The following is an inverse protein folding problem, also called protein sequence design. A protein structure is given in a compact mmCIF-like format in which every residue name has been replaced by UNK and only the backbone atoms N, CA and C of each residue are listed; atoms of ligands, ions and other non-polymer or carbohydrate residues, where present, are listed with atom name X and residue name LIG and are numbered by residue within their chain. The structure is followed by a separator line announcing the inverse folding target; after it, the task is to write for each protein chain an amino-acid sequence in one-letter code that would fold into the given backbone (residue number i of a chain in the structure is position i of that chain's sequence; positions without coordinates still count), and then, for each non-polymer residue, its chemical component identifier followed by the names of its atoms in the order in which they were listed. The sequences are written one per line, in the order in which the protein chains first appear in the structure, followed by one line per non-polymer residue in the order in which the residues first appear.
data_IF_426046049428
#
_entry.id   IF_426046049428
#
_cell.length_a   1.000
_cell.length_b   1.000
_cell.length_c   1.000
_cell.angle_alpha   90.00
_cell.angle_beta   90.00
_cell.angle_gamma   90.00
#
_symmetry.space_group_name_H-M   'P 1'
#
loop_
_entity.id
_entity.type
_entity.pdbx_description
1 polymer ?
#
# COMPACT_ATOMS: atom_id res chain seq x y z
N UNK A 1 0.46 1.34 -18.07
CA UNK A 1 -0.67 1.19 -18.08
C UNK A 1 -1.17 -0.07 -17.39
N UNK A 2 -2.16 0.18 -16.09
CA UNK A 2 -2.44 -1.36 -15.78
C UNK A 2 -3.69 -1.85 -16.70
N UNK A 3 -3.53 -3.35 -16.78
CA UNK A 3 -4.43 -3.76 -17.85
C UNK A 3 -6.49 -3.96 -17.42
N UNK A 4 -6.38 -3.19 -16.73
CA UNK A 4 -7.88 -3.18 -16.17
C UNK A 4 -8.35 -4.29 -15.36
N UNK A 5 -7.38 -5.27 -15.30
CA UNK A 5 -7.98 -6.91 -14.59
C UNK A 5 -8.44 -6.58 -12.69
N UNK A 6 -6.92 -5.61 -12.32
CA UNK A 6 -6.67 -6.25 -10.86
C UNK A 6 -7.53 -4.06 -10.44
N UNK A 7 -7.78 -4.08 -9.20
CA UNK A 7 -8.20 -2.96 -8.54
C UNK A 7 -9.39 -3.16 -8.19
N UNK A 8 -9.77 -2.18 -7.39
CA UNK A 8 -11.42 -1.93 -6.98
C UNK A 8 -11.50 -0.47 -7.83
N UNK A 9 -12.75 -0.34 -8.30
CA UNK A 9 -13.60 0.38 -8.98
C UNK A 9 -12.36 1.93 -9.49
N UNK A 10 -12.09 2.38 -8.90
CA UNK A 10 -10.93 4.16 -10.02
C UNK A 10 -9.58 3.19 -10.56
N UNK A 11 -8.98 1.92 -10.11
CA UNK A 11 -7.94 1.84 -10.49
C UNK A 11 -7.54 1.18 -12.01
N UNK A 12 -8.22 2.13 -12.84
CA UNK A 12 -8.34 1.29 -14.57
C UNK A 12 -6.81 1.78 -14.46
N UNK A 13 -5.85 1.50 -14.00
CA UNK A 13 -4.28 2.32 -14.82
C UNK A 13 -3.74 3.04 -13.29
N UNK A 14 -3.59 2.81 -12.39
CA UNK A 14 -2.06 2.88 -11.32
C UNK A 14 -3.15 4.73 -10.78
N UNK A 15 -4.20 3.89 -9.63
CA UNK A 15 -4.33 5.62 -9.32
C UNK A 15 -3.50 6.00 -8.12
N UNK A 16 -2.33 5.70 -8.23
CA UNK A 16 -1.12 6.39 -7.27
C UNK A 16 -0.87 7.62 -7.98
N UNK A 17 -0.13 8.67 -6.62
CA UNK A 17 0.54 9.53 -7.78
C UNK A 17 1.82 9.48 -7.39
N UNK A 18 2.38 9.46 -8.48
CA UNK A 18 3.86 9.09 -8.66
C UNK A 18 4.57 10.27 -7.50
N UNK A 19 5.65 9.35 -6.79
CA UNK A 19 6.65 10.12 -5.90
C UNK A 19 8.05 10.17 -6.54
N UNK A 20 8.18 11.72 -6.26
CA UNK A 20 9.72 11.95 -6.59
C UNK A 20 10.79 12.21 -5.81
N UNK A 21 11.89 11.46 -6.28
CA UNK A 21 12.87 11.57 -5.63
C UNK A 21 13.87 12.66 -6.41
N UNK A 22 15.52 13.11 -5.82
CA UNK A 22 16.28 13.60 -6.62
C UNK A 22 16.52 13.32 -8.23
N UNK A 23 16.47 11.51 -8.29
CA UNK A 23 17.15 10.96 -9.61
C UNK A 23 15.87 10.05 -10.24
N UNK A 24 14.94 9.63 -9.51
CA UNK A 24 14.16 9.06 -9.66
C UNK A 24 12.01 8.94 -9.77
N UNK A 25 11.30 8.96 -10.16
CA UNK A 25 10.10 9.06 -10.27
C UNK A 25 9.54 7.32 -9.85
N UNK A 26 9.02 7.11 -8.71
CA UNK A 26 8.23 5.95 -7.92
C UNK A 26 6.88 5.61 -8.59
N UNK A 27 6.56 4.65 -9.02
CA UNK A 27 4.88 4.38 -8.82
C UNK A 27 4.87 2.71 -9.18
N UNK A 28 3.47 2.69 -8.55
CA UNK A 28 3.34 1.27 -9.42
C UNK A 28 2.27 1.28 -10.70
N UNK A 29 1.94 0.12 -11.02
CA UNK A 29 1.81 -0.04 -12.77
C UNK A 29 0.46 -0.85 -12.26
N UNK A 30 -0.10 -1.17 -11.18
CA UNK A 30 -1.32 -2.20 -10.73
C UNK A 30 -1.85 -3.34 -12.02
N UNK A 31 -0.49 -3.70 -12.61
CA UNK A 31 -0.64 -4.97 -12.95
C UNK A 31 -0.92 -6.51 -11.99
N UNK A 32 -1.11 -7.78 -12.45
CA UNK A 32 -0.94 -8.35 -12.06
C UNK A 32 0.28 -9.50 -12.53
N UNK A 33 1.55 -9.49 -11.36
CA UNK A 33 1.47 -8.93 -10.19
C UNK A 33 1.86 -7.21 -10.27
N UNK A 34 1.34 -6.72 -9.19
CA UNK A 34 1.24 -4.93 -9.21
C UNK A 34 3.11 -5.18 -9.00
N UNK A 35 3.28 -4.64 -9.91
CA UNK A 35 4.82 -3.82 -9.74
C UNK A 35 5.32 -2.49 -9.10
N UNK A 36 6.06 -2.63 -8.30
CA UNK A 36 6.77 -1.17 -8.22
C UNK A 36 7.42 -0.79 -9.71
N UNK A 37 7.56 0.27 -9.84
CA UNK A 37 8.38 0.99 -11.27
C UNK A 37 9.48 2.28 -10.66
N UNK A 38 10.73 2.27 -11.07
CA UNK A 38 11.34 3.28 -10.72
C UNK A 38 12.13 3.94 -12.49
N UNK A 39 11.35 5.01 -12.53
CA UNK A 39 12.14 5.62 -13.66
C UNK A 39 12.94 7.08 -13.59
N UNK A 40 13.98 7.08 -14.44
CA UNK A 40 15.15 7.90 -14.57
C UNK A 40 14.17 9.12 -14.86
N UNK A 41 14.15 10.37 -13.99
CA UNK A 41 13.55 11.72 -14.52
C UNK A 41 14.22 12.91 -15.10
N UNK A 42 15.44 12.19 -16.02
CA UNK A 42 16.24 13.09 -16.46
C UNK A 42 15.82 12.67 -18.11
N UNK A 43 15.34 10.80 -18.33
CA UNK A 43 15.53 10.03 -19.69
C UNK A 43 14.18 9.94 -19.79
N UNK A 44 13.59 9.43 -18.39
CA UNK A 44 11.97 9.14 -18.84
C UNK A 44 12.07 7.70 -18.93
N UNK A 45 13.37 7.08 -19.25
CA UNK A 45 13.36 5.67 -18.87
C UNK A 45 13.44 5.00 -17.94
N UNK A 46 12.65 3.46 -17.91
CA UNK A 46 12.03 2.81 -16.53
C UNK A 46 14.02 1.74 -16.29
N UNK A 47 14.36 2.32 -15.38
CA UNK A 47 15.43 1.66 -14.60
C UNK A 47 15.39 0.73 -14.00
N UNK A 48 14.29 0.70 -13.01
CA UNK A 48 13.93 -0.50 -12.10
C UNK A 48 12.62 -0.97 -12.19
N UNK A 49 11.92 -2.57 -11.95
CA UNK A 49 10.76 -2.88 -11.59
C UNK A 49 10.74 -4.21 -10.80
N UNK A 50 10.20 -3.99 -9.45
CA UNK A 50 9.85 -5.75 -8.94
C UNK A 50 8.11 -5.76 -8.76
N UNK A 51 7.80 -6.91 -8.45
CA UNK A 51 6.50 -7.31 -8.00
C UNK A 51 6.71 -6.95 -6.70
N UNK A 52 5.59 -6.12 -6.13
CA UNK A 52 5.24 -6.30 -4.99
C UNK A 52 4.02 -6.74 -4.23
N UNK A 53 4.15 -6.70 -2.87
CA UNK A 53 3.09 -7.66 -1.83
C UNK A 53 2.36 -8.66 -2.33
N UNK A 54 3.80 -9.19 -3.18
CA UNK A 54 3.31 -10.87 -3.54
C UNK A 54 3.86 -11.95 -2.33
N UNK A 55 4.09 -11.83 -1.50
CA UNK A 55 3.75 -12.47 0.04
C UNK A 55 2.67 -12.78 0.61
N UNK A 56 1.65 -12.94 -0.07
CA UNK A 56 0.33 -13.00 0.69
C UNK A 56 -0.48 -14.34 0.63
N UNK A 57 -1.82 -14.24 1.30
CA UNK A 57 -2.51 -16.00 1.46
C UNK A 57 -3.05 -16.00 -0.02
N UNK A 58 -3.00 -17.05 -0.66
CA UNK A 58 -3.81 -17.58 -1.94
C UNK A 58 -4.96 -16.93 -2.04
N UNK A 59 -5.50 -16.12 -3.08
CA UNK A 59 -6.61 -15.54 -3.47
C UNK A 59 -6.66 -13.96 -2.85
N UNK A 60 -5.46 -13.86 -2.46
CA UNK A 60 -5.27 -12.49 -2.14
C UNK A 60 -5.37 -11.30 -3.48
N UNK A 61 -6.05 -10.12 -3.75
CA UNK A 61 -5.83 -9.34 -4.55
C UNK A 61 -4.71 -7.94 -3.82
N UNK A 62 -4.26 -7.49 -4.89
CA UNK A 62 -3.32 -6.23 -4.89
C UNK A 62 -3.69 -5.61 -5.74
N UNK A 63 -3.53 -3.97 -5.55
CA UNK A 63 -4.12 -3.03 -5.88
C UNK A 63 -3.52 -2.01 -4.89
N UNK A 64 -2.60 -1.15 -5.73
CA UNK A 64 -1.77 0.39 -5.03
C UNK A 64 -2.54 1.33 -5.39
N UNK A 65 -3.22 1.84 -5.04
CA UNK A 65 -3.88 3.24 -5.47
C UNK A 65 -3.67 4.88 -4.27
N UNK A 66 -2.85 4.32 -3.54
CA UNK A 66 -2.04 5.53 -2.52
C UNK A 66 -1.07 5.89 -2.93
N UNK A 67 -0.38 7.14 -2.59
CA UNK A 67 0.81 7.22 -3.17
C UNK A 67 2.14 6.73 -2.21
N UNK A 68 3.10 6.23 -2.78
CA UNK A 68 4.04 5.80 -1.25
C UNK A 68 4.81 6.41 -0.88
N UNK A 69 4.80 5.71 0.50
CA UNK A 69 5.67 6.73 1.35
C UNK A 69 7.73 6.84 0.22
N UNK A 70 8.22 7.60 -0.18
CA UNK A 70 9.55 7.57 -0.82
C UNK A 70 10.34 8.30 0.41
N UNK A 71 11.78 7.69 0.48
CA UNK A 71 12.46 8.24 1.27
C UNK A 71 13.94 8.04 0.48
N UNK A 72 14.53 9.19 0.32
CA UNK A 72 15.86 9.25 -0.67
C UNK A 72 16.81 9.55 0.81
N UNK A 73 18.06 8.34 0.91
CA UNK A 73 19.10 8.89 2.11
C UNK A 73 19.59 9.68 1.41
N UNK A 74 20.09 10.00 0.31
CA UNK A 74 21.24 11.09 -0.50
C UNK A 74 22.34 10.51 -0.72
N UNK A 75 22.43 8.60 -0.44
CA UNK A 75 23.64 8.14 -0.73
C UNK A 75 23.46 6.94 -1.57
N UNK A 76 22.10 6.65 -2.28
CA UNK A 76 21.87 5.95 -3.70
C UNK A 76 21.11 5.08 -3.27
N UNK A 77 20.37 5.23 -2.18
CA UNK A 77 19.35 4.03 -2.20
C UNK A 77 17.71 5.16 -1.49
N UNK A 78 16.95 4.93 -2.26
CA UNK A 78 15.45 5.36 -2.25
C UNK A 78 14.59 3.85 -1.80
N UNK A 79 14.49 4.32 -0.50
CA UNK A 79 13.01 3.23 -0.20
C UNK A 79 11.57 3.86 -0.11
N UNK A 80 11.17 2.59 -0.39
CA UNK A 80 10.10 2.76 -1.00
C UNK A 80 9.15 2.00 -0.16
N UNK A 81 7.83 2.54 0.34
CA UNK A 81 6.89 1.83 1.14
C UNK A 81 5.44 1.89 0.56
N UNK A 82 4.98 0.64 -0.18
CA UNK A 82 3.63 0.92 -0.56
C UNK A 82 2.74 0.13 0.25
N UNK A 83 1.47 0.21 0.46
CA UNK A 83 0.12 -0.45 1.27
C UNK A 83 -0.90 -1.09 -0.48
N UNK A 84 -1.42 -2.26 0.40
CA UNK A 84 -2.24 -2.55 -0.53
C UNK A 84 -3.28 -1.98 -0.24
N UNK A 85 -4.22 -1.43 -1.04
CA UNK A 85 -5.48 -0.80 -1.44
C UNK A 85 -6.82 -1.50 -2.06
N UNK A 86 -6.51 -2.74 -1.92
CA UNK A 86 -7.60 -3.65 -2.41
C UNK A 86 -8.84 -3.70 -1.44
N UNK A 87 -10.03 -3.88 -1.78
CA UNK A 87 -11.41 -3.67 -1.37
C UNK A 87 -11.66 -2.53 -0.71
N UNK A 88 -10.70 -1.44 -0.37
CA UNK A 88 -10.85 -0.17 0.12
C UNK A 88 -12.05 0.86 -0.71
N UNK A 89 -11.89 0.67 -1.71
CA UNK A 89 -12.52 1.46 -3.06
C UNK A 89 -14.29 0.35 -3.38
N UNK A 90 -14.02 -0.74 -3.22
CA UNK A 90 -14.93 -1.85 -3.35
C UNK A 90 -15.55 -2.15 -1.96
N UNK A 91 -15.22 -1.55 -0.93
CA UNK A 91 -16.18 -1.74 0.52
C UNK A 91 -17.51 -1.55 0.03
N UNK A 92 -17.76 -2.07 -0.98
CA UNK A 92 -19.48 -2.51 -1.31
C UNK A 92 -20.22 -3.30 0.14
N UNK A 93 -19.83 -2.27 0.86
CA UNK A 93 -21.62 -1.91 1.22
C UNK A 93 -22.31 -2.95 0.36
N UNK A 94 -22.43 -4.39 1.38
CA UNK A 94 -22.96 -5.23 1.19
C UNK A 94 -22.93 -5.55 -0.48
N UNK A 95 -23.42 -7.18 -0.71
CA UNK A 95 -23.52 -7.56 -1.78
C UNK A 95 -24.72 -6.42 -2.62
N UNK A 96 -25.02 -5.36 -2.36
CA UNK A 96 -25.87 -4.54 -3.03
C UNK A 96 -24.60 -4.33 -4.24
N UNK A 97 -25.79 -4.60 -5.09
CA UNK A 97 -25.32 -4.02 -6.58
C UNK A 97 -24.44 -2.92 -6.99
N UNK A 98 -23.67 -3.00 -7.93
CA UNK A 98 -22.82 -1.64 -8.26
C UNK A 98 -23.04 -0.77 -8.81
N UNK A 99 -23.80 -0.79 -8.03
CA UNK A 99 -24.57 1.47 -8.20
C UNK A 99 -24.05 1.90 -6.85
N UNK A 100 -23.06 2.75 -7.53
CA UNK A 100 -21.94 3.58 -6.64
C UNK A 100 -23.13 4.69 -6.08
N UNK A 101 -24.28 4.81 -6.28
CA UNK A 101 -24.83 5.57 -5.72
C UNK A 101 -25.73 5.57 -4.39
N UNK A 102 -25.89 4.25 -3.99
CA UNK A 102 -25.67 3.42 -2.35
C UNK A 102 -24.48 3.96 -1.82
N UNK A 103 -23.43 4.50 -2.14
CA UNK A 103 -22.41 4.27 -1.04
C UNK A 103 -23.09 5.63 -0.22
N UNK A 104 -23.71 5.44 0.32
CA UNK A 104 -24.55 6.38 1.51
C UNK A 104 -23.45 6.02 2.80
N UNK A 105 -22.93 7.07 3.50
CA UNK A 105 -22.39 7.01 4.58
C UNK A 105 -23.24 6.20 5.70
N UNK A 106 -24.09 6.13 5.98
CA UNK A 106 -25.22 5.35 6.64
C UNK A 106 -25.19 3.59 6.13
N UNK A 107 -24.88 3.40 4.99
CA UNK A 107 -24.33 2.09 4.97
C UNK A 107 -22.90 1.56 5.20
N UNK A 108 -21.95 2.35 5.25
CA UNK A 108 -20.57 2.72 5.94
C UNK A 108 -20.72 1.76 7.14
N UNK A 109 -21.66 2.67 7.99
CA UNK A 109 -21.96 2.91 9.55
C UNK A 109 -22.60 1.42 10.18
N UNK A 110 -23.79 0.74 8.94
CA UNK A 110 -24.66 0.05 8.96
C UNK A 110 -24.26 -1.52 9.06
N UNK A 111 -22.84 -1.37 8.31
CA UNK A 111 -22.60 -3.05 7.82
C UNK A 111 -22.10 -3.68 9.41
N UNK A 112 -22.94 -4.66 9.41
CA UNK A 112 -22.52 -5.60 10.97
C UNK A 112 -21.28 -5.96 10.44
N UNK A 113 -20.79 -6.42 9.29
CA UNK A 113 -19.47 -7.03 8.99
C UNK A 113 -18.31 -6.10 9.42
N UNK A 114 -18.48 -4.32 9.73
CA UNK A 114 -17.25 -3.65 10.18
C UNK A 114 -17.38 -4.44 11.52
N UNK A 115 -18.70 -4.58 12.34
CA UNK A 115 -18.85 -4.63 13.68
C UNK A 115 -18.29 -5.94 13.94
N UNK A 116 -17.99 -7.05 12.40
CA UNK A 116 -17.61 -8.49 12.98
C UNK A 116 -16.35 -8.43 12.60
N UNK A 117 -15.68 -7.70 12.53
CA UNK A 117 -14.25 -8.00 12.45
C UNK A 117 -14.10 -8.25 10.95
N UNK A 118 -15.05 -7.94 9.99
CA UNK A 118 -14.63 -8.54 8.42
C UNK A 118 -13.72 -7.72 7.75
N UNK A 119 -13.22 -8.00 7.23
CA UNK A 119 -11.38 -7.57 7.00
C UNK A 119 -11.81 -7.30 5.49
N UNK A 120 -12.32 -5.69 5.50
CA UNK A 120 -12.45 -5.39 4.09
C UNK A 120 -11.66 -5.02 2.92
N UNK A 121 -10.18 -4.77 3.68
CA UNK A 121 -9.42 -4.60 2.77
C UNK A 121 -8.16 -5.47 2.83
N UNK A 122 -7.86 -5.72 1.38
CA UNK A 122 -6.90 -6.77 1.77
C UNK A 122 -5.54 -6.58 2.17
N UNK A 123 -4.80 -7.22 3.10
CA UNK A 123 -3.47 -6.91 4.26
C UNK A 123 -2.14 -6.87 3.05
N UNK A 124 -1.23 -6.05 3.71
CA UNK A 124 0.27 -5.97 2.48
C UNK A 124 0.45 -4.64 2.82
N UNK A 125 1.99 -4.34 3.17
CA UNK A 125 2.68 -3.10 3.45
C UNK A 125 4.12 -3.77 3.04
N UNK A 126 4.61 -3.01 2.80
CA UNK A 126 5.80 -3.25 1.89
C UNK A 126 6.87 -2.29 2.08
N UNK A 127 7.79 -2.44 2.51
CA UNK A 127 8.78 -1.60 1.95
C UNK A 127 9.86 -2.29 1.03
N UNK A 128 10.66 -1.26 0.28
CA UNK A 128 11.71 -2.41 -1.35
C UNK A 128 12.66 -0.76 -1.10
N UNK A 129 13.13 -1.34 -1.08
CA UNK A 129 14.77 -0.42 -1.05
C UNK A 129 15.34 -0.86 -2.95
N UNK A 130 14.83 0.71 -3.29
CA UNK A 130 15.71 0.94 -5.08
C UNK A 130 17.34 1.21 -4.52
N UNK A 131 18.27 0.34 -5.09
CA UNK A 131 19.93 0.61 -4.82
C UNK A 131 20.60 1.18 -5.99
N UNK A 132 21.42 2.19 -6.15
CA UNK A 132 22.00 2.39 -7.48
C UNK A 132 23.25 1.47 -7.02
N UNK A 133 23.35 1.25 -7.93
CA UNK A 133 24.58 0.07 -8.43
C UNK A 133 25.36 0.64 -9.57
N UNK A 134 27.01 -0.40 -9.60
CA UNK A 134 27.57 0.03 -10.74
C UNK A 134 26.72 -0.12 -12.32
N UNK A 135 26.20 -1.00 -12.33
CA UNK A 135 25.90 -1.28 -13.62
C UNK A 135 24.20 -0.89 -13.52
N UNK A 136 23.73 0.31 -12.46
CA UNK A 136 21.93 0.46 -12.98
C UNK A 136 21.63 0.28 -11.54
N UNK A 137 20.01 0.32 -11.10
CA UNK A 137 19.64 0.11 -9.88
C UNK A 137 19.00 -1.30 -9.70
N UNK A 138 19.29 -1.32 -8.40
CA UNK A 138 18.27 -3.01 -8.34
C UNK A 138 17.95 -2.51 -7.18
N UNK A 139 16.29 -3.38 -7.22
CA UNK A 139 15.24 -3.67 -6.34
C UNK A 139 15.09 -4.73 -5.49
N UNK A 140 15.34 -4.22 -4.09
CA UNK A 140 15.07 -5.69 -3.36
C UNK A 140 13.87 -4.97 -2.07
N UNK A 141 13.02 -6.30 -1.48
CA UNK A 141 12.19 -6.00 -0.52
C UNK A 141 13.33 -6.31 0.61
N UNK A 142 12.31 -5.52 1.52
CA UNK A 142 13.16 -5.15 2.80
C UNK A 142 12.57 -6.28 3.72
N UNK A 143 11.13 -5.83 4.36
CA UNK A 143 10.07 -6.40 4.29
C UNK A 143 8.63 -6.43 4.07
N UNK A 144 7.91 -6.98 4.34
CA UNK A 144 6.80 -7.24 4.13
C UNK A 144 5.44 -7.57 5.24
N UNK A 145 4.44 -6.79 5.54
CA UNK A 145 3.45 -6.88 6.68
C UNK A 145 2.14 -7.64 5.86
N UNK A 146 1.83 -8.77 6.05
CA UNK A 146 0.91 -9.57 5.14
C UNK A 146 -0.05 -9.51 6.61
N UNK A 147 -0.09 -9.39 7.76
CA UNK A 147 -1.03 -9.59 8.80
C UNK A 147 -1.78 -7.69 9.07
N UNK A 148 -1.28 -6.97 8.11
CA UNK A 148 -2.02 -5.49 8.35
C UNK A 148 -2.67 -4.98 7.15
N UNK A 149 -3.58 -4.44 7.07
CA UNK A 149 -4.39 -3.74 6.00
C UNK A 149 -4.06 -1.92 6.30
N UNK A 150 -3.60 -1.65 5.46
CA UNK A 150 -3.59 0.25 5.41
C UNK A 150 -5.07 0.79 4.89
N UNK A 151 -5.44 1.44 4.80
CA UNK A 151 -6.40 2.17 3.99
C UNK A 151 -6.16 3.81 4.15
N UNK A 152 -4.82 4.10 4.26
CA UNK A 152 -4.36 5.58 4.96
C UNK A 152 -3.08 5.74 4.01
N UNK A 153 -2.82 6.82 3.94
CA UNK A 153 -1.31 7.28 3.45
C UNK A 153 -0.59 7.14 5.17
N UNK A 154 0.18 6.01 5.23
CA UNK A 154 0.68 6.08 6.13
C UNK A 154 2.35 7.43 6.09
N UNK A 155 3.06 7.78 7.10
CA UNK A 155 3.61 8.65 7.17
C UNK A 155 5.30 7.99 7.84
N UNK A 156 6.03 8.49 7.07
CA UNK A 156 7.40 8.16 7.72
C UNK A 156 7.90 9.38 8.83
N UNK A 157 8.25 9.72 10.04
CA UNK A 157 9.04 9.93 10.64
C UNK A 157 10.65 10.27 10.45
N UNK A 158 11.39 10.78 9.97
CA UNK A 158 12.93 10.37 9.46
C UNK A 158 13.32 11.20 11.26
N UNK A 159 13.02 11.43 11.50
CA UNK A 159 13.58 12.21 13.32
C UNK A 159 13.89 11.09 13.99
N UNK A 160 12.35 9.97 14.09
CA UNK A 160 12.48 8.65 14.40
C UNK A 160 12.27 7.94 14.10
N UNK A 161 12.73 7.50 12.66
CA UNK A 161 12.68 6.44 12.10
C UNK A 161 11.58 5.11 12.49
N UNK A 162 10.64 6.17 12.58
CA UNK A 162 9.32 5.36 12.73
C UNK A 162 8.46 5.73 11.68
N UNK A 163 7.44 4.74 11.31
CA UNK A 163 6.20 4.92 9.79
C UNK A 163 4.62 4.85 11.21
N UNK A 164 3.85 5.76 11.08
CA UNK A 164 3.04 6.21 11.61
C UNK A 164 1.62 6.00 10.75
N UNK A 165 0.59 5.15 10.98
CA UNK A 165 -0.28 4.33 10.04
C UNK A 165 -1.63 4.47 10.72
N UNK A 166 -2.90 4.05 10.51
CA UNK A 166 -4.20 3.98 10.84
C UNK A 166 -4.33 2.47 9.99
N UNK A 167 -4.21 1.12 10.50
CA UNK A 167 -4.56 -0.17 10.24
C UNK A 167 -5.87 -0.39 10.53
N UNK A 168 -5.70 -1.73 9.93
CA UNK A 168 -6.62 -2.99 10.55
C UNK A 168 -5.94 -4.63 10.83
N UNK A 169 -6.03 -4.72 11.82
CA UNK A 169 -5.27 -6.05 12.33
C UNK A 169 -6.27 -7.28 11.76
N UNK A 170 -5.54 -8.03 11.15
CA UNK A 170 -5.99 -8.85 10.49
C UNK A 170 -6.37 -10.15 10.79
N UNK A 171 -6.22 -10.48 11.99
CA UNK A 171 -6.48 -11.57 13.10
C UNK A 171 -7.53 -11.28 13.96
N UNK A 172 -8.00 -9.85 14.71
CA UNK A 172 -8.93 -9.38 15.61
C UNK A 172 -9.81 -8.57 14.84
N UNK A 173 -9.50 -7.90 13.44
CA UNK A 173 -10.54 -6.89 12.98
C UNK A 173 -10.41 -5.74 13.45
N UNK A 174 -9.57 -5.41 14.70
CA UNK A 174 -9.40 -4.15 15.41
C UNK A 174 -8.92 -3.35 14.36
N UNK A 175 -9.15 -1.90 14.34
CA UNK A 175 -8.98 -0.99 13.93
C UNK A 175 -7.55 -0.28 15.04
N UNK A 176 -6.85 -0.30 14.45
CA UNK A 176 -5.69 0.69 15.32
C UNK A 176 -4.39 1.96 14.38
N UNK A 177 -4.54 2.92 15.63
CA UNK A 177 -3.37 3.47 15.40
C UNK A 177 -2.09 2.76 15.60
N UNK A 178 -0.83 2.81 14.62
CA UNK A 178 -0.08 1.63 14.51
C UNK A 178 1.66 2.29 14.36
N UNK A 179 2.70 2.26 15.04
CA UNK A 179 3.54 2.74 14.60
C UNK A 179 4.60 1.52 14.37
N UNK A 180 5.61 1.64 13.45
CA UNK A 180 6.38 0.37 12.49
C UNK A 180 7.88 1.18 13.06
N UNK A 181 8.63 0.19 12.98
CA UNK A 181 10.09 0.51 12.76
C UNK A 181 10.67 0.24 11.27
N UNK A 182 10.81 1.87 11.09
CA UNK A 182 11.26 1.67 9.47
C UNK A 182 12.28 0.53 8.74
N UNK A 183 13.33 0.07 9.74
CA UNK A 183 14.21 -0.75 9.64
C UNK A 183 13.76 -2.25 9.19
N UNK A 184 13.01 -2.44 9.93
CA UNK A 184 12.42 -3.75 10.40
C UNK A 184 11.19 -4.05 9.70
N UNK A 185 10.64 -3.30 9.84
CA UNK A 185 8.95 -3.62 9.95
C UNK A 185 8.43 -4.12 10.90
N UNK A 186 9.01 -3.94 12.19
CA UNK A 186 8.00 -4.13 13.58
C UNK A 186 7.55 -3.47 13.98
N UNK A 187 6.44 -3.81 14.67
CA UNK A 187 4.97 -3.63 15.12
C UNK A 187 6.38 -2.56 17.12
N UNK A 188 6.28 -1.32 17.06
CA UNK A 188 7.04 -0.84 17.88
C UNK A 188 5.53 -0.33 18.99
N UNK A 189 4.24 0.32 18.14
CA UNK A 189 3.57 0.84 19.41
C UNK A 189 2.22 0.12 18.83
N UNK A 190 1.06 0.30 19.42
CA UNK A 190 -0.63 0.08 19.09
C UNK A 190 -1.30 0.98 19.92
N UNK A 191 -2.14 1.20 19.50
CA UNK A 191 -3.68 1.86 20.23
C UNK A 191 -4.75 1.21 19.61
N UNK A 192 -5.78 0.64 20.04
CA UNK A 192 -7.01 0.22 19.68
C UNK A 192 -7.63 1.41 19.20
N UNK A 193 -8.37 1.88 18.48
CA UNK A 193 -9.61 2.75 18.14
C UNK A 193 -11.07 2.32 17.89
N UNK A 194 -11.17 1.45 17.20
CA UNK A 194 -12.25 0.81 16.88
C UNK A 194 -12.57 -0.60 16.88
N UNK A 195 -13.56 -0.99 16.70
CA UNK A 195 -13.83 -2.36 16.74
C UNK A 195 -15.22 -2.27 15.18
N UNK A 196 -15.33 -1.54 15.05
CA UNK A 196 -16.73 -1.05 14.27
C UNK A 196 -16.17 -0.03 13.11
#
# INVERSE_FOLDING_TARGET
EGDGTTGGGLAWGGGCSPSLTKDLVMFTDNQDPVNLIAVDMKTGEQVASMPVIDELPEGTQVSVENSAIVYDDGEGTVSTIVCNWFGAGSAKLGEADNDSSIQSYENIYDVGWLRQGNKMIAPGIERVDTVQTEDGYEMKSIWCRSDLSDTSMMKLSTATGYIYGYVQDMETGMWQYIMLDFETGETVFTMDISDK
#
